data_IF_011184142967
#
_entry.id   IF_011184142967
#
_cell.length_a   1.000
_cell.length_b   1.000
_cell.length_c   1.000
_cell.angle_alpha   90.00
_cell.angle_beta   90.00
_cell.angle_gamma   90.00
#
_symmetry.space_group_name_H-M   'P 1'
#
loop_
_entity.id
_entity.type
_entity.pdbx_description
1 polymer ?
#
# COMPACT_ATOMS: atom_id res chain seq x y z
N UNK A 1 -67.36 -54.90 -138.10
CA UNK A 1 -67.87 -54.63 -139.63
C UNK A 1 -66.86 -55.84 -139.95
N UNK A 2 -67.30 -56.64 -140.07
CA UNK A 2 -66.77 -58.03 -140.25
C UNK A 2 -65.94 -58.12 -141.59
N UNK A 3 -64.55 -57.30 -141.52
CA UNK A 3 -63.45 -57.87 -142.72
C UNK A 3 -63.06 -59.22 -142.65
N UNK A 4 -63.50 -59.87 -141.65
CA UNK A 4 -63.95 -61.82 -141.74
C UNK A 4 -64.85 -61.97 -142.74
N UNK A 5 -65.75 -61.69 -143.03
CA UNK A 5 -66.68 -62.40 -144.11
C UNK A 5 -66.33 -62.06 -145.30
N UNK A 6 -65.84 -60.65 -145.68
CA UNK A 6 -65.24 -59.74 -147.04
C UNK A 6 -64.00 -61.05 -147.33
N UNK A 7 -62.82 -61.26 -146.51
CA UNK A 7 -61.82 -61.64 -146.40
C UNK A 7 -62.11 -63.28 -147.25
N UNK A 8 -63.24 -64.07 -146.16
CA UNK A 8 -63.70 -65.34 -146.81
C UNK A 8 -63.92 -65.28 -148.01
N UNK A 9 -65.38 -64.51 -148.64
CA UNK A 9 -65.37 -64.05 -149.96
C UNK A 9 -64.52 -64.34 -150.74
N UNK A 10 -63.52 -63.87 -150.60
CA UNK A 10 -62.37 -63.41 -151.72
C UNK A 10 -61.24 -64.32 -151.52
N UNK A 11 -60.96 -65.18 -150.45
CA UNK A 11 -60.49 -66.28 -150.38
C UNK A 11 -60.31 -67.66 -151.21
N UNK A 12 -62.72 -67.71 -150.84
CA UNK A 12 -63.11 -68.96 -151.58
C UNK A 12 -63.75 -69.02 -153.03
N UNK A 13 -63.64 -67.74 -153.39
CA UNK A 13 -64.82 -67.35 -154.68
C UNK A 13 -63.94 -66.63 -156.07
N UNK A 14 -62.67 -66.17 -155.34
CA UNK A 14 -61.82 -65.37 -156.47
C UNK A 14 -60.34 -65.35 -155.80
N UNK A 15 -59.99 -66.53 -154.94
CA UNK A 15 -58.76 -66.25 -154.52
C UNK A 15 -57.55 -65.77 -155.87
N UNK A 16 -56.62 -64.82 -155.30
CA UNK A 16 -55.56 -64.10 -156.12
C UNK A 16 -54.68 -65.12 -156.69
N UNK A 17 -54.07 -65.16 -158.08
CA UNK A 17 -53.12 -66.06 -158.80
C UNK A 17 -51.95 -66.55 -157.47
N UNK A 18 -51.44 -67.12 -157.31
CA UNK A 18 -50.20 -67.53 -156.36
C UNK A 18 -51.10 -67.29 -154.77
N UNK A 19 -52.19 -67.05 -153.99
CA UNK A 19 -52.55 -67.08 -152.79
C UNK A 19 -52.72 -68.32 -152.34
N UNK A 20 -51.89 -68.88 -151.41
CA UNK A 20 -52.16 -69.93 -150.78
C UNK A 20 -52.79 -69.63 -149.14
N UNK A 21 -52.32 -69.11 -148.34
CA UNK A 21 -53.10 -68.40 -147.56
C UNK A 21 -52.79 -66.93 -147.29
N UNK A 22 -54.25 -66.28 -146.11
CA UNK A 22 -54.40 -64.78 -145.57
C UNK A 22 -54.33 -65.38 -144.37
N UNK A 23 -53.86 -63.90 -143.50
CA UNK A 23 -54.14 -63.64 -141.99
C UNK A 23 -54.75 -62.54 -141.75
N UNK A 24 -55.64 -62.48 -141.20
CA UNK A 24 -56.56 -61.28 -140.40
C UNK A 24 -55.80 -60.79 -139.47
N UNK A 25 -56.23 -59.44 -139.19
CA UNK A 25 -55.34 -58.56 -137.96
C UNK A 25 -55.71 -58.97 -136.52
N UNK A 26 -56.45 -59.86 -136.73
CA UNK A 26 -57.20 -60.30 -135.37
C UNK A 26 -56.33 -61.55 -135.25
N UNK A 27 -55.06 -62.25 -136.07
CA UNK A 27 -54.35 -63.52 -135.97
C UNK A 27 -55.04 -64.58 -136.79
N UNK A 28 -56.32 -64.62 -137.44
CA UNK A 28 -57.34 -65.58 -137.70
C UNK A 28 -56.18 -66.43 -139.12
N UNK A 29 -55.98 -67.14 -139.36
CA UNK A 29 -55.63 -67.17 -140.87
C UNK A 29 -56.37 -68.62 -141.83
N UNK A 30 -56.68 -67.88 -143.13
CA UNK A 30 -57.46 -69.19 -144.06
C UNK A 30 -56.60 -69.13 -145.34
N UNK A 31 -56.64 -70.38 -145.36
CA UNK A 31 -56.00 -71.20 -146.66
C UNK A 31 -57.09 -71.91 -147.91
N UNK A 32 -56.53 -71.75 -148.76
CA UNK A 32 -56.90 -72.39 -149.82
C UNK A 32 -56.21 -73.10 -150.79
N UNK A 33 -56.28 -74.31 -150.21
CA UNK A 33 -55.23 -75.74 -150.54
C UNK A 33 -56.23 -77.00 -151.34
N UNK A 34 -56.81 -77.06 -151.94
CA UNK A 34 -57.94 -77.80 -152.55
C UNK A 34 -59.11 -78.39 -151.31
N UNK A 35 -59.06 -77.46 -150.11
CA UNK A 35 -60.41 -77.40 -149.54
C UNK A 35 -60.27 -75.99 -148.60
N UNK A 36 -61.36 -75.19 -148.57
CA UNK A 36 -61.44 -73.74 -147.73
C UNK A 36 -61.23 -74.74 -146.32
N UNK A 37 -59.81 -73.85 -145.71
CA UNK A 37 -59.92 -74.03 -144.58
C UNK A 37 -59.34 -72.75 -143.18
N UNK A 38 -60.57 -72.30 -142.35
CA UNK A 38 -59.82 -71.49 -141.29
C UNK A 38 -59.78 -71.26 -139.73
N UNK A 39 -58.55 -70.79 -139.56
CA UNK A 39 -58.11 -71.58 -137.99
C UNK A 39 -58.21 -70.05 -137.37
N UNK A 40 -59.04 -69.85 -136.72
CA UNK A 40 -59.71 -68.84 -135.64
C UNK A 40 -58.65 -68.43 -134.65
N UNK A 41 -58.11 -67.58 -134.27
CA UNK A 41 -57.59 -67.45 -132.78
C UNK A 41 -59.08 -66.63 -132.17
N UNK A 42 -59.87 -67.41 -131.11
CA UNK A 42 -60.70 -66.74 -130.33
C UNK A 42 -59.63 -67.12 -128.47
N UNK A 43 -58.78 -66.16 -128.66
CA UNK A 43 -58.26 -65.80 -127.41
C UNK A 43 -59.39 -65.11 -126.27
N UNK A 44 -60.30 -66.18 -125.84
CA UNK A 44 -61.16 -65.40 -124.66
C UNK A 44 -60.27 -65.96 -123.36
N UNK A 45 -59.91 -64.42 -123.00
CA UNK A 45 -59.14 -64.10 -121.84
C UNK A 45 -59.91 -65.06 -120.59
N UNK A 46 -58.82 -65.77 -119.73
CA UNK A 46 -59.97 -66.44 -118.24
C UNK A 46 -60.99 -65.43 -117.80
N UNK A 47 -61.61 -65.53 -117.41
CA UNK A 47 -62.48 -64.40 -116.19
C UNK A 47 -62.51 -64.86 -114.28
N UNK A 48 -61.26 -66.32 -114.43
CA UNK A 48 -61.60 -67.05 -113.12
C UNK A 48 -60.12 -65.91 -112.89
N UNK A 49 -59.62 -65.35 -113.23
CA UNK A 49 -58.25 -64.41 -112.72
C UNK A 49 -58.63 -63.34 -112.52
N UNK A 50 -59.62 -62.33 -112.79
CA UNK A 50 -60.04 -61.21 -112.87
C UNK A 50 -60.17 -60.95 -111.53
N UNK A 51 -61.47 -61.49 -111.12
CA UNK A 51 -62.12 -61.08 -109.53
C UNK A 51 -60.90 -61.28 -108.48
N UNK A 52 -59.96 -62.40 -108.55
CA UNK A 52 -58.64 -62.41 -107.75
C UNK A 52 -57.70 -60.80 -107.90
N UNK A 53 -57.55 -60.33 -108.86
CA UNK A 53 -56.97 -59.64 -109.00
C UNK A 53 -57.58 -57.94 -108.61
N UNK A 54 -58.76 -57.79 -108.87
CA UNK A 54 -59.28 -56.75 -108.16
C UNK A 54 -59.49 -56.55 -106.49
N UNK A 55 -59.68 -57.44 -106.31
CA UNK A 55 -59.80 -57.83 -104.43
C UNK A 55 -58.15 -57.92 -104.33
N UNK A 56 -57.05 -58.39 -105.01
CA UNK A 56 -55.88 -57.90 -104.53
C UNK A 56 -55.46 -56.61 -104.64
N UNK A 57 -56.29 -55.54 -105.69
CA UNK A 57 -56.16 -54.35 -106.11
C UNK A 57 -56.44 -53.55 -104.57
N UNK A 58 -57.48 -54.01 -103.83
CA UNK A 58 -58.81 -52.87 -103.22
C UNK A 58 -57.49 -53.45 -101.70
N UNK A 59 -57.39 -54.73 -101.98
CA UNK A 59 -56.05 -54.85 -100.84
C UNK A 59 -55.14 -54.28 -100.71
N UNK A 60 -54.45 -53.96 -101.30
CA UNK A 60 -53.21 -53.45 -101.46
C UNK A 60 -53.84 -51.35 -101.28
N UNK A 61 -54.59 -51.22 -101.85
CA UNK A 61 -54.85 -49.98 -101.62
C UNK A 61 -55.47 -49.49 -100.21
N UNK A 62 -55.96 -50.61 -99.81
CA UNK A 62 -55.76 -50.58 -97.72
C UNK A 62 -54.69 -50.62 -97.35
N UNK A 63 -54.20 -51.70 -97.55
CA UNK A 63 -52.48 -51.90 -97.01
C UNK A 63 -51.72 -50.42 -97.30
N UNK A 64 -51.72 -49.82 -98.24
CA UNK A 64 -51.30 -49.05 -98.69
C UNK A 64 -51.71 -47.78 -97.71
N UNK A 65 -53.23 -47.24 -97.49
CA UNK A 65 -53.50 -46.24 -96.46
C UNK A 65 -53.42 -46.81 -95.20
N UNK A 66 -53.09 -47.93 -94.92
CA UNK A 66 -52.35 -48.71 -93.44
C UNK A 66 -51.43 -48.08 -93.29
N UNK A 67 -50.48 -48.63 -94.27
CA UNK A 67 -49.01 -48.14 -94.00
C UNK A 67 -49.41 -46.15 -94.39
N UNK A 68 -49.24 -45.65 -94.87
CA UNK A 68 -49.73 -44.03 -94.84
C UNK A 68 -49.86 -43.45 -93.38
N UNK A 69 -50.92 -44.33 -92.87
CA UNK A 69 -51.45 -43.67 -92.08
C UNK A 69 -49.83 -43.96 -90.42
N UNK A 70 -49.59 -44.92 -90.81
CA UNK A 70 -48.45 -45.67 -89.66
C UNK A 70 -47.28 -44.82 -90.12
N UNK A 71 -47.25 -44.56 -91.04
CA UNK A 71 -45.94 -43.54 -91.24
C UNK A 71 -46.21 -41.87 -91.02
N UNK A 72 -47.69 -41.83 -90.62
CA UNK A 72 -47.81 -40.32 -90.37
C UNK A 72 -47.74 -40.52 -88.99
N UNK A 73 -48.41 -41.49 -87.69
CA UNK A 73 -47.85 -41.71 -86.69
C UNK A 73 -46.52 -41.81 -86.25
N UNK A 74 -45.95 -42.34 -86.62
CA UNK A 74 -44.52 -42.42 -86.75
C UNK A 74 -43.50 -41.24 -86.94
N UNK A 75 -43.90 -40.20 -87.82
CA UNK A 75 -43.43 -39.29 -87.77
C UNK A 75 -43.97 -38.63 -86.90
N UNK A 76 -44.93 -38.28 -86.59
CA UNK A 76 -45.58 -37.63 -85.11
C UNK A 76 -44.88 -37.90 -84.08
N UNK A 77 -44.85 -39.36 -83.63
CA UNK A 77 -44.18 -39.84 -82.65
C UNK A 77 -42.34 -39.39 -82.65
N UNK A 78 -41.63 -39.80 -84.21
CA UNK A 78 -40.59 -39.14 -83.83
C UNK A 78 -40.03 -37.35 -83.76
N UNK A 79 -41.23 -36.96 -84.32
CA UNK A 79 -40.73 -35.05 -83.78
C UNK A 79 -40.98 -34.90 -82.38
N UNK A 80 -42.13 -35.87 -81.41
CA UNK A 80 -41.85 -35.54 -79.95
C UNK A 80 -41.15 -36.13 -79.78
N UNK A 81 -40.50 -37.39 -79.82
CA UNK A 81 -39.38 -37.99 -79.58
C UNK A 81 -38.34 -36.43 -79.45
N UNK A 82 -37.80 -36.19 -80.72
CA UNK A 82 -36.81 -34.92 -81.09
C UNK A 82 -36.81 -33.66 -80.29
N UNK A 83 -38.21 -33.52 -79.50
CA UNK A 83 -38.63 -32.43 -78.92
C UNK A 83 -38.32 -32.62 -77.55
N UNK A 84 -38.94 -33.98 -77.20
CA UNK A 84 -38.35 -34.83 -75.75
C UNK A 84 -36.52 -34.22 -75.51
N UNK A 85 -35.81 -35.13 -76.92
CA UNK A 85 -34.44 -35.54 -77.03
C UNK A 85 -33.60 -33.78 -76.82
N UNK A 86 -34.39 -32.23 -77.84
CA UNK A 86 -33.34 -31.14 -77.20
C UNK A 86 -33.99 -30.32 -75.91
N UNK A 87 -35.22 -30.81 -75.19
CA UNK A 87 -36.07 -30.34 -73.88
C UNK A 87 -34.81 -31.13 -72.78
N UNK A 88 -34.24 -31.95 -73.04
CA UNK A 88 -33.64 -32.88 -72.43
C UNK A 88 -32.45 -32.60 -72.54
N UNK A 89 -31.47 -32.50 -73.21
CA UNK A 89 -30.81 -32.19 -73.31
C UNK A 89 -30.31 -30.18 -72.94
N UNK A 90 -31.04 -29.39 -72.94
CA UNK A 90 -31.19 -27.90 -72.83
C UNK A 90 -31.25 -28.56 -70.93
N UNK A 91 -31.84 -29.43 -70.33
CA UNK A 91 -31.70 -29.65 -69.06
C UNK A 91 -30.46 -30.37 -68.62
N UNK A 92 -29.63 -31.46 -69.10
CA UNK A 92 -28.40 -31.51 -69.32
C UNK A 92 -27.56 -30.45 -68.89
N UNK A 93 -26.96 -29.55 -69.51
CA UNK A 93 -26.17 -28.33 -70.07
C UNK A 93 -26.90 -27.39 -68.31
N UNK A 94 -28.11 -27.17 -68.71
CA UNK A 94 -28.49 -26.42 -67.15
C UNK A 94 -27.71 -26.89 -65.94
N UNK A 95 -27.91 -28.08 -65.88
CA UNK A 95 -27.22 -28.83 -64.61
C UNK A 95 -25.79 -28.98 -64.77
N UNK A 96 -25.29 -29.20 -65.82
CA UNK A 96 -23.79 -28.92 -65.61
C UNK A 96 -23.32 -27.57 -65.67
N UNK A 97 -24.15 -27.05 -65.86
CA UNK A 97 -23.89 -25.02 -64.85
C UNK A 97 -24.15 -24.97 -63.41
N UNK A 98 -25.18 -25.30 -62.86
CA UNK A 98 -25.19 -25.15 -61.36
C UNK A 98 -24.22 -26.04 -61.37
N UNK A 99 -23.95 -27.39 -61.46
CA UNK A 99 -22.49 -28.54 -60.68
C UNK A 99 -21.22 -27.47 -60.73
N UNK A 100 -21.02 -26.74 -61.91
CA UNK A 100 -20.28 -25.83 -61.88
C UNK A 100 -19.81 -24.68 -60.61
N UNK A 101 -21.23 -24.37 -60.28
CA UNK A 101 -21.10 -23.06 -59.76
C UNK A 101 -21.14 -23.64 -58.29
N UNK A 102 -21.75 -24.97 -57.73
CA UNK A 102 -21.25 -25.32 -56.30
C UNK A 102 -20.14 -25.92 -56.46
N UNK A 103 -19.56 -26.24 -57.34
CA UNK A 103 -17.93 -26.85 -57.25
C UNK A 103 -17.18 -25.91 -57.08
N UNK A 104 -17.29 -24.92 -57.48
CA UNK A 104 -16.45 -23.18 -57.02
C UNK A 104 -16.88 -22.58 -55.59
N UNK A 105 -18.28 -22.83 -55.46
CA UNK A 105 -18.48 -22.43 -54.02
C UNK A 105 -18.19 -23.59 -52.72
N UNK A 106 -17.87 -24.75 -53.04
CA UNK A 106 -17.14 -25.57 -52.56
C UNK A 106 -15.97 -25.56 -52.15
N UNK A 107 -14.99 -25.00 -53.24
CA UNK A 107 -13.66 -24.37 -53.35
C UNK A 107 -13.55 -22.92 -52.61
N UNK A 108 -14.65 -22.16 -53.00
CA UNK A 108 -14.42 -20.81 -51.46
C UNK A 108 -14.56 -21.47 -50.22
N UNK A 109 -15.49 -22.11 -49.93
CA UNK A 109 -15.75 -22.42 -48.22
C UNK A 109 -14.54 -23.10 -47.98
N UNK A 110 -13.92 -24.16 -48.61
CA UNK A 110 -12.79 -24.74 -48.44
C UNK A 110 -11.77 -24.13 -48.23
N UNK A 111 -11.47 -22.90 -49.20
CA UNK A 111 -10.61 -22.30 -48.45
C UNK A 111 -10.63 -21.41 -46.99
N UNK A 112 -11.72 -20.59 -46.88
CA UNK A 112 -12.27 -20.43 -45.48
C UNK A 112 -12.07 -21.06 -44.45
N UNK A 113 -12.64 -22.61 -44.41
CA UNK A 113 -12.13 -23.07 -43.57
C UNK A 113 -10.56 -23.69 -43.12
N UNK A 114 -10.28 -23.81 -43.97
CA UNK A 114 -8.47 -24.10 -43.86
C UNK A 114 -7.88 -22.25 -43.60
N UNK A 115 -8.60 -21.34 -43.76
CA UNK A 115 -7.68 -20.36 -43.00
C UNK A 115 -8.79 -19.58 -41.70
N UNK A 116 -10.07 -20.41 -41.10
CA UNK A 116 -10.52 -20.61 -40.25
C UNK A 116 -9.60 -21.19 -39.41
N UNK A 117 -9.32 -22.71 -40.01
CA UNK A 117 -8.67 -23.31 -39.04
C UNK A 117 -7.27 -23.36 -38.44
N UNK A 118 -6.51 -22.47 -39.41
CA UNK A 118 -5.25 -21.52 -39.01
C UNK A 118 -5.45 -20.80 -38.15
N UNK A 119 -6.18 -20.58 -37.99
CA UNK A 119 -6.46 -18.99 -36.79
C UNK A 119 -6.89 -19.86 -35.43
N UNK A 120 -7.59 -21.11 -35.35
CA UNK A 120 -7.60 -21.74 -34.50
C UNK A 120 -6.51 -22.48 -33.68
N UNK A 121 -5.47 -22.92 -34.98
CA UNK A 121 -4.48 -23.81 -34.77
C UNK A 121 -3.05 -23.26 -33.25
N UNK A 122 -2.77 -22.04 -33.38
CA UNK A 122 -1.56 -21.82 -32.51
C UNK A 122 -2.72 -21.81 -30.82
N UNK A 123 -3.28 -22.09 -30.42
CA UNK A 123 -3.63 -21.75 -29.28
C UNK A 123 -3.51 -22.87 -27.80
N UNK A 124 -2.72 -24.52 -28.51
CA UNK A 124 -2.66 -25.10 -27.43
C UNK A 124 -1.45 -24.99 -26.75
N UNK A 125 -0.26 -24.56 -27.04
CA UNK A 125 0.90 -24.28 -26.32
C UNK A 125 0.63 -23.17 -25.74
N UNK A 126 0.17 -22.23 -25.49
CA UNK A 126 -0.94 -21.30 -24.85
C UNK A 126 -1.03 -21.92 -23.66
N UNK A 127 -2.16 -22.94 -23.98
CA UNK A 127 -2.97 -23.60 -22.55
C UNK A 127 -2.27 -24.07 -21.92
N UNK A 128 -1.48 -25.25 -22.36
CA UNK A 128 -0.17 -26.03 -21.44
C UNK A 128 0.28 -24.99 -20.42
N UNK A 129 1.24 -24.66 -21.21
CA UNK A 129 2.18 -23.35 -20.75
C UNK A 129 1.09 -22.76 -19.39
N UNK A 130 -0.16 -22.11 -19.65
CA UNK A 130 -0.44 -21.02 -18.48
C UNK A 130 -1.50 -21.96 -17.49
N UNK A 131 -1.22 -23.34 -17.91
CA UNK A 131 -1.81 -24.44 -16.54
C UNK A 131 -0.47 -24.76 -16.10
N UNK A 132 0.82 -24.59 -16.06
CA UNK A 132 2.07 -24.87 -15.87
C UNK A 132 2.58 -23.80 -15.07
N UNK A 133 2.12 -22.54 -15.25
CA UNK A 133 2.22 -21.51 -14.24
C UNK A 133 1.23 -21.30 -13.49
N UNK A 134 -0.18 -21.65 -13.66
CA UNK A 134 -1.00 -21.84 -12.29
C UNK A 134 -0.59 -22.53 -11.17
N UNK A 135 -0.01 -23.92 -11.71
CA UNK A 135 0.22 -24.74 -10.86
C UNK A 135 1.36 -24.27 -10.37
N UNK A 136 2.60 -23.59 -10.77
CA UNK A 136 3.69 -22.99 -9.98
C UNK A 136 3.24 -21.71 -9.60
N UNK A 137 1.64 -21.06 -9.24
CA UNK A 137 1.87 -20.27 -8.48
C UNK A 137 1.29 -20.75 -7.44
N UNK A 138 -0.05 -21.67 -7.63
CA UNK A 138 -0.91 -22.62 -6.15
C UNK A 138 0.50 -22.90 -5.29
N UNK A 139 1.50 -23.70 -5.81
CA UNK A 139 2.62 -24.60 -4.76
C UNK A 139 3.37 -22.87 -4.33
N UNK A 140 2.82 -22.17 -5.25
CA UNK A 140 4.04 -20.91 -3.95
C UNK A 140 3.39 -19.90 -3.39
N UNK A 141 1.99 -20.16 -3.48
CA UNK A 141 0.86 -19.86 -2.83
C UNK A 141 1.00 -20.49 -1.35
N UNK A 142 0.76 -21.94 -1.74
CA UNK A 142 1.01 -22.96 -0.53
C UNK A 142 2.54 -22.48 0.87
N UNK A 143 3.63 -22.59 -0.29
CA UNK A 143 4.80 -22.12 0.58
C UNK A 143 4.56 -21.04 1.29
N UNK A 144 3.90 -19.85 0.72
CA UNK A 144 3.86 -18.80 1.04
C UNK A 144 3.09 -18.72 2.62
N UNK A 145 1.26 -19.41 2.43
CA UNK A 145 1.38 -19.55 3.65
C UNK A 145 1.55 -20.29 4.68
N UNK A 146 2.40 -21.37 4.43
CA UNK A 146 3.42 -22.40 5.38
C UNK A 146 4.24 -20.97 6.41
N UNK A 147 5.40 -20.12 5.58
CA UNK A 147 5.73 -19.18 6.10
C UNK A 147 5.07 -18.33 6.91
N UNK A 148 4.10 -18.18 6.35
CA UNK A 148 3.07 -17.22 6.88
C UNK A 148 2.84 -17.56 8.45
N UNK A 149 2.46 -19.09 8.43
CA UNK A 149 1.87 -19.68 10.00
C UNK A 149 3.06 -19.90 10.50
N UNK A 150 4.38 -20.06 10.19
CA UNK A 150 6.08 -20.41 11.24
C UNK A 150 6.24 -19.25 11.81
N UNK A 151 5.97 -18.02 10.95
CA UNK A 151 6.28 -16.36 11.43
C UNK A 151 5.22 -16.18 12.61
N UNK A 152 3.89 -16.24 12.04
CA UNK A 152 3.04 -16.02 12.86
C UNK A 152 2.81 -16.85 14.61
N UNK A 153 3.53 -18.37 14.60
CA UNK A 153 3.76 -18.55 15.62
C UNK A 153 5.19 -18.02 16.16
N UNK A 154 6.19 -17.89 15.44
CA UNK A 154 7.36 -17.25 15.87
C UNK A 154 6.75 -15.62 16.57
N UNK A 155 6.08 -15.08 16.08
CA UNK A 155 5.75 -13.52 16.55
C UNK A 155 4.52 -14.17 18.00
N UNK A 156 4.50 -15.43 18.11
CA UNK A 156 3.28 -15.64 19.57
C UNK A 156 4.11 -15.84 20.48
N UNK A 157 5.48 -16.75 20.46
CA UNK A 157 6.61 -17.06 20.47
C UNK A 157 7.35 -15.88 21.89
N UNK A 158 7.33 -14.65 21.14
CA UNK A 158 8.45 -13.89 21.19
C UNK A 158 7.35 -12.70 22.01
N UNK A 159 5.97 -12.71 21.73
CA UNK A 159 4.91 -11.69 22.52
C UNK A 159 5.26 -12.01 24.02
N UNK A 160 5.30 -13.33 24.55
CA UNK A 160 5.06 -13.48 26.37
C UNK A 160 6.74 -13.28 26.61
N UNK A 161 7.95 -13.16 25.94
CA UNK A 161 9.21 -12.88 26.27
C UNK A 161 9.50 -11.65 26.35
N UNK A 162 8.82 -11.03 25.13
CA UNK A 162 8.71 -9.49 25.16
C UNK A 162 8.41 -8.67 26.89
N UNK A 163 7.20 -9.66 26.38
CA UNK A 163 6.17 -8.88 28.66
C UNK A 163 6.80 -9.52 29.58
N UNK A 164 7.39 -10.00 29.41
CA UNK A 164 8.51 -10.91 30.54
C UNK A 164 9.28 -9.84 30.89
N UNK A 165 9.91 -9.15 30.16
CA UNK A 165 11.73 -8.03 29.65
C UNK A 165 10.60 -7.14 29.91
N UNK A 166 9.49 -6.37 29.30
CA UNK A 166 8.85 -5.19 29.95
C UNK A 166 8.51 -5.43 31.72
N UNK A 167 8.22 -6.23 31.77
CA UNK A 167 7.63 -6.41 33.35
C UNK A 167 8.92 -6.64 34.58
N UNK A 168 9.93 -6.81 33.99
CA UNK A 168 11.64 -7.11 34.30
C UNK A 168 11.65 -5.75 34.31
N UNK A 169 11.88 -4.60 33.40
CA UNK A 169 12.39 -3.36 33.38
C UNK A 169 11.49 -2.52 34.09
N UNK A 170 10.09 -2.72 34.35
CA UNK A 170 9.33 -1.64 35.36
C UNK A 170 9.53 -2.28 36.69
N UNK A 171 9.67 -3.64 37.26
CA UNK A 171 10.33 -4.14 38.46
C UNK A 171 11.88 -3.59 38.56
N UNK A 172 12.58 -3.30 37.82
CA UNK A 172 14.20 -2.81 37.81
C UNK A 172 14.01 -1.25 37.73
N UNK A 173 13.37 -0.18 37.48
CA UNK A 173 12.86 0.73 37.74
C UNK A 173 12.56 0.82 38.68
N UNK A 174 11.91 0.64 39.32
CA UNK A 174 10.70 0.49 40.69
C UNK A 174 11.54 0.53 41.76
N UNK A 175 12.76 -0.32 41.78
CA UNK A 175 13.82 -0.60 42.81
C UNK A 175 15.03 0.33 42.21
N UNK A 176 15.46 0.52 41.61
CA UNK A 176 16.21 2.42 40.95
C UNK A 176 15.45 3.41 41.86
N UNK A 177 14.29 3.50 41.78
CA UNK A 177 13.52 4.69 42.17
C UNK A 177 13.32 4.67 43.80
N UNK A 178 13.29 3.50 44.60
CA UNK A 178 13.47 3.04 45.99
C UNK A 178 14.83 3.07 46.77
N UNK A 179 16.01 3.13 45.84
CA UNK A 179 17.39 2.90 46.34
C UNK A 179 17.77 4.52 46.25
N UNK A 180 16.80 5.44 45.07
CA UNK A 180 17.63 6.49 45.13
C UNK A 180 16.67 7.41 46.39
N UNK A 181 15.17 7.12 46.63
CA UNK A 181 14.90 7.79 47.68
C UNK A 181 15.60 7.39 49.03
N UNK A 182 15.87 6.46 49.22
CA UNK A 182 16.48 5.90 50.28
C UNK A 182 17.99 6.78 50.44
N UNK A 183 18.20 6.90 49.39
CA UNK A 183 19.94 7.84 48.98
C UNK A 183 20.11 9.31 49.43
N UNK A 184 18.42 9.87 48.96
CA UNK A 184 18.27 11.03 49.15
C UNK A 184 18.01 11.27 51.13
N UNK A 185 17.28 9.84 51.49
CA UNK A 185 16.73 10.03 52.93
C UNK A 185 18.10 10.23 53.89
N UNK A 186 19.15 9.13 53.34
CA UNK A 186 20.63 9.29 53.71
C UNK A 186 21.16 10.72 53.72
N UNK A 187 21.34 10.79 52.54
CA UNK A 187 22.03 12.18 52.71
C UNK A 187 21.37 13.22 53.69
N UNK A 188 19.75 13.48 53.99
CA UNK A 188 19.72 14.19 54.23
C UNK A 188 19.95 14.01 55.88
N UNK A 189 20.36 12.77 56.54
CA UNK A 189 20.25 12.26 57.67
C UNK A 189 22.19 13.15 57.62
N UNK A 190 23.02 12.57 57.24
CA UNK A 190 24.06 13.06 57.22
C UNK A 190 24.12 13.99 57.48
N UNK A 191 23.77 15.03 56.48
CA UNK A 191 23.87 16.93 56.41
C UNK A 191 22.99 17.20 58.21
N UNK A 192 22.26 16.66 58.64
CA UNK A 192 21.82 16.44 59.84
C UNK A 192 23.14 16.14 60.96
N UNK A 193 23.38 15.14 60.95
CA UNK A 193 24.54 14.94 61.76
C UNK A 193 25.86 15.75 61.68
N UNK A 194 26.49 15.87 60.58
CA UNK A 194 27.59 17.03 60.35
C UNK A 194 26.63 18.30 61.05
N UNK A 195 25.56 18.79 61.24
CA UNK A 195 25.02 20.28 61.68
C UNK A 195 25.27 20.17 63.18
N UNK A 196 24.99 18.90 63.38
CA UNK A 196 25.36 18.23 65.04
C UNK A 196 26.03 18.60 65.58
N UNK A 197 27.24 17.70 64.61
CA UNK A 197 28.68 17.80 65.10
C UNK A 197 29.25 18.91 65.69
N UNK A 198 29.07 20.31 63.97
CA UNK A 198 29.31 21.32 64.18
C UNK A 198 28.95 21.91 65.25
N UNK A 199 27.68 21.84 65.95
CA UNK A 199 27.24 22.84 66.90
C UNK A 199 28.16 22.55 68.02
N UNK A 200 28.22 20.95 68.00
CA UNK A 200 28.70 19.94 69.38
C UNK A 200 30.20 20.76 69.20
N UNK A 201 31.19 20.83 68.10
CA UNK A 201 32.27 21.63 68.35
C UNK A 201 32.46 22.80 68.70
N UNK A 202 31.20 23.86 68.41
CA UNK A 202 30.98 24.86 68.61
C UNK A 202 31.44 25.19 70.58
N UNK A 203 30.17 24.52 70.94
CA UNK A 203 29.94 24.35 72.32
C UNK A 203 31.41 24.21 72.92
N UNK A 204 31.88 23.03 72.55
CA UNK A 204 33.34 22.34 73.01
C UNK A 204 34.03 23.74 73.20
N UNK A 205 34.46 24.57 71.95
CA UNK A 205 35.54 25.54 71.65
C UNK A 205 34.89 26.87 72.68
N UNK A 206 33.68 27.22 72.89
CA UNK A 206 32.82 28.13 73.94
C UNK A 206 33.40 27.56 75.17
N UNK A 207 32.79 26.24 75.90
CA UNK A 207 33.52 25.70 76.85
C UNK A 207 34.45 26.11 77.04
N UNK A 208 35.76 25.41 76.11
CA UNK A 208 37.29 25.91 76.17
C UNK A 208 37.92 27.35 76.92
N UNK A 209 36.89 28.14 75.79
CA UNK A 209 37.39 29.31 76.53
C UNK A 209 36.91 30.09 77.40
N UNK A 210 35.73 29.80 77.74
CA UNK A 210 35.39 30.30 79.39
C UNK A 210 36.62 29.48 80.49
N UNK A 211 36.62 27.81 80.44
CA UNK A 211 37.26 27.55 81.34
C UNK A 211 38.90 28.30 81.66
N UNK A 212 39.37 29.34 80.86
CA UNK A 212 40.94 29.40 79.89
C UNK A 212 40.60 30.90 80.61
N UNK A 213 39.42 31.66 80.41
CA UNK A 213 39.19 32.77 81.34
C UNK A 213 38.94 32.64 82.32
N UNK A 214 38.26 31.63 82.96
CA UNK A 214 38.30 31.26 84.78
C UNK A 214 39.62 30.77 84.92
N UNK A 215 40.41 30.09 84.41
CA UNK A 215 41.85 30.25 85.28
C UNK A 215 42.80 31.47 85.25
N UNK A 216 43.21 32.33 83.90
CA UNK A 216 42.95 33.51 84.40
C UNK A 216 42.61 34.23 85.48
N UNK A 217 41.47 34.26 85.61
CA UNK A 217 40.48 34.75 86.85
C UNK A 217 41.20 33.96 88.43
N UNK A 218 41.45 32.78 88.25
CA UNK A 218 41.56 32.20 89.42
C UNK A 218 43.36 32.45 89.29
N UNK A 219 44.23 32.62 88.75
CA UNK A 219 45.97 33.14 88.85
C UNK A 219 45.96 34.80 89.33
N UNK A 220 44.92 35.48 88.81
CA UNK A 220 45.05 36.87 89.31
C UNK A 220 44.53 36.82 90.37
N UNK A 221 43.66 35.83 91.34
CA UNK A 221 43.10 36.02 92.58
C UNK A 221 43.82 35.70 93.59
N UNK A 222 44.66 34.50 92.90
CA UNK A 222 45.86 33.77 94.01
C UNK A 222 46.95 35.17 93.82
N UNK A 223 47.79 35.61 92.45
CA UNK A 223 48.52 37.09 92.79
C UNK A 223 48.21 38.25 93.52
N UNK A 224 46.70 38.51 93.49
CA UNK A 224 46.37 39.22 94.79
C UNK A 224 46.52 39.19 96.06
N UNK A 225 45.78 37.70 96.18
CA UNK A 225 45.64 37.26 97.66
C UNK A 225 47.53 37.18 98.65
N UNK A 226 48.28 36.44 97.06
CA UNK A 226 49.95 36.64 98.09
C UNK A 226 50.48 37.75 97.92
N UNK A 227 49.99 38.98 96.93
CA UNK A 227 50.25 40.15 97.37
C UNK A 227 49.45 40.79 98.47
N UNK A 228 48.69 40.63 99.32
CA UNK A 228 47.92 41.16 99.87
C UNK A 228 48.63 40.46 101.48
N UNK A 229 48.86 39.27 101.22
CA UNK A 229 49.83 38.45 102.41
C UNK A 229 50.73 38.78 102.61
N UNK A 230 51.75 39.18 101.53
CA UNK A 230 52.94 39.56 102.05
C UNK A 230 52.88 41.16 102.29
N UNK A 231 51.89 41.96 102.01
CA UNK A 231 51.57 43.29 102.56
C UNK A 231 51.61 43.75 104.00
N UNK A 232 50.19 41.81 104.37
CA UNK A 232 49.67 42.29 105.94
C UNK A 232 50.91 41.63 106.64
N UNK A 233 51.71 41.09 106.46
CA UNK A 233 53.16 40.25 106.53
C UNK A 233 53.70 41.35 107.21
N UNK A 234 54.66 42.47 106.39
CA UNK A 234 55.17 43.56 106.65
C UNK A 234 54.66 44.75 107.22
N UNK A 235 52.86 44.54 107.00
CA UNK A 235 52.39 45.48 108.06
C UNK A 235 52.56 45.00 109.65
N UNK A 236 52.00 44.04 109.73
CA UNK A 236 52.44 43.00 111.01
C UNK A 236 53.91 43.76 111.33
N UNK A 237 54.59 43.07 110.73
CA UNK A 237 56.29 43.55 111.26
C UNK A 237 56.61 45.06 111.87
N UNK A 238 56.19 45.60 110.83
CA UNK A 238 56.12 47.23 110.66
C UNK A 238 55.37 47.33 112.41
N UNK A 239 54.36 46.86 112.40
CA UNK A 239 53.17 47.24 113.89
C UNK A 239 53.94 46.64 115.22
N UNK A 240 54.73 45.55 115.25
CA UNK A 240 55.51 44.88 115.71
C UNK A 240 56.52 46.16 116.78
N UNK A 241 57.36 46.46 115.54
CA UNK A 241 58.11 47.27 115.41
C UNK A 241 58.32 48.67 116.03
N UNK A 242 56.61 49.00 115.89
CA UNK A 242 55.81 50.82 116.39
C UNK A 242 55.60 50.15 117.55
N UNK A 243 55.37 48.91 118.17
CA UNK A 243 55.50 48.55 119.50
C UNK A 243 56.23 48.49 120.65
N UNK A 244 57.19 48.30 119.66
CA UNK A 244 58.48 48.37 120.48
C UNK A 244 59.00 49.32 120.96
N UNK A 245 58.81 50.47 119.62
CA UNK A 245 59.55 52.10 119.52
C UNK A 245 58.41 53.04 120.44
N UNK A 246 57.35 52.42 121.01
CA UNK A 246 55.92 53.44 121.81
C UNK A 246 56.62 54.27 122.81
N UNK A 247 56.95 55.64 122.63
CA UNK A 247 57.00 56.45 123.80
C UNK A 247 56.02 56.82 124.21
N UNK A 248 55.93 56.47 125.59
CA UNK A 248 54.74 57.13 126.62
C UNK A 248 54.44 58.93 126.70
N UNK A 249 54.86 59.63 125.66
CA UNK A 249 54.30 60.82 125.39
C UNK A 249 53.27 61.34 124.20
N UNK A 250 52.65 62.65 125.53
CA UNK A 250 51.27 63.23 124.46
C UNK A 250 51.77 64.46 123.17
N UNK A 251 51.57 64.00 122.09
CA UNK A 251 51.98 64.99 120.95
C UNK A 251 50.84 66.21 120.87
N UNK A 252 51.77 67.63 120.76
CA UNK A 252 51.11 69.09 120.43
C UNK A 252 50.25 68.93 119.42
N UNK A 253 49.41 69.62 119.37
CA UNK A 253 48.28 69.95 118.11
C UNK A 253 49.04 70.71 116.89
N UNK A 254 50.18 71.34 116.96
CA UNK A 254 50.23 72.10 115.77
C UNK A 254 50.74 71.31 114.48
N UNK A 255 51.76 69.85 115.14
CA UNK A 255 52.08 68.95 113.89
C UNK A 255 51.15 68.58 113.28
N UNK A 256 49.61 68.15 113.40
CA UNK A 256 48.68 67.61 112.91
C UNK A 256 48.07 68.39 111.77
N UNK A 257 48.08 70.00 111.93
CA UNK A 257 48.05 70.49 111.21
C UNK A 257 47.93 70.58 109.97
N UNK A 258 49.89 70.50 109.80
CA UNK A 258 50.69 70.37 108.43
C UNK A 258 50.28 69.16 107.39
N UNK A 259 50.15 67.87 108.41
CA UNK A 259 49.86 66.68 107.58
C UNK A 259 48.48 66.99 106.73
N UNK A 260 47.13 67.55 107.00
CA UNK A 260 46.64 67.70 106.51
C UNK A 260 46.45 68.74 105.53
N UNK A 261 47.47 69.88 105.61
CA UNK A 261 47.44 70.56 104.20
C UNK A 261 48.24 70.03 103.12
N UNK A 262 49.28 69.15 103.34
CA UNK A 262 49.91 68.16 102.75
C UNK A 262 49.37 67.40 102.17
N UNK A 263 47.52 66.77 102.45
CA UNK A 263 46.54 66.05 101.94
C UNK A 263 45.68 66.31 100.78
N UNK A 264 45.55 67.71 101.17
CA UNK A 264 44.53 68.72 100.75
C UNK A 264 44.88 68.79 99.02
N UNK A 265 46.50 68.90 99.17
CA UNK A 265 47.50 69.23 98.20
C UNK A 265 47.19 68.35 97.17
N UNK A 266 47.48 67.21 97.45
CA UNK A 266 46.93 65.23 96.54
C UNK A 266 45.83 65.03 96.63
N UNK A 267 45.11 65.72 96.90
CA UNK A 267 43.53 65.60 96.38
C UNK A 267 43.69 65.87 95.11
N UNK A 268 43.98 68.02 94.97
CA UNK A 268 43.84 68.25 93.79
C UNK A 268 44.47 68.15 92.86
N UNK A 269 45.69 67.36 92.76
CA UNK A 269 46.25 66.73 91.73
C UNK A 269 45.82 65.32 90.67
N UNK A 270 45.13 64.53 91.70
CA UNK A 270 44.51 63.69 91.25
C UNK A 270 43.39 64.27 90.39
N UNK A 271 42.28 65.24 90.18
CA UNK A 271 41.89 65.99 89.51
C UNK A 271 41.98 65.77 87.81
N UNK A 272 43.14 65.61 87.88
CA UNK A 272 43.76 65.85 86.32
C UNK A 272 43.89 64.83 85.39
N UNK A 273 43.21 63.46 85.79
CA UNK A 273 43.21 62.09 85.10
C UNK A 273 42.07 62.06 84.21
N UNK A 274 42.02 62.99 82.95
CA UNK A 274 41.56 63.52 81.92
C UNK A 274 41.79 62.08 80.86
N UNK A 275 41.92 60.94 81.10
CA UNK A 275 42.91 59.94 80.24
C UNK A 275 41.59 59.15 79.69
N UNK A 276 40.10 59.03 79.91
CA UNK A 276 39.13 58.37 79.65
C UNK A 276 38.78 58.92 78.50
N UNK A 277 38.65 60.31 78.06
CA UNK A 277 37.78 60.73 77.03
C UNK A 277 38.17 59.79 75.21
N UNK A 278 39.89 60.09 75.58
CA UNK A 278 40.32 59.63 74.13
C UNK A 278 40.50 58.14 73.44
N UNK A 279 40.32 57.43 74.95
CA UNK A 279 39.76 55.90 74.05
C UNK A 279 38.92 55.47 74.19
N UNK A 280 37.91 56.29 74.41
CA UNK A 280 36.00 55.95 74.11
C UNK A 280 36.56 56.33 72.89
N UNK A 281 36.67 57.97 71.88
CA UNK A 281 37.31 58.07 70.65
C UNK A 281 37.66 57.09 69.69
N UNK A 282 38.78 56.53 70.02
CA UNK A 282 39.60 55.29 69.40
C UNK A 282 38.92 54.32 69.19
N UNK A 283 38.05 54.07 70.23
CA UNK A 283 36.91 52.85 69.85
C UNK A 283 35.90 52.73 68.97
N UNK A 284 35.18 54.51 68.89
CA UNK A 284 34.53 54.72 68.36
C UNK A 284 34.81 54.21 66.71
N UNK A 285 35.71 55.18 66.86
CA UNK A 285 36.87 54.95 65.05
C UNK A 285 36.90 53.71 64.49
N UNK A 286 37.51 52.60 65.09
CA UNK A 286 37.20 51.62 65.36
C UNK A 286 36.10 50.83 64.48
N UNK A 287 35.26 51.05 65.54
CA UNK A 287 33.93 50.34 65.25
C UNK A 287 33.23 50.78 63.78
N UNK A 288 33.33 51.81 63.61
CA UNK A 288 32.63 52.97 62.34
C UNK A 288 33.54 52.64 61.08
N UNK A 289 35.29 52.13 61.13
CA UNK A 289 35.72 51.59 59.80
C UNK A 289 35.13 50.10 59.72
N UNK A 290 35.01 49.36 60.89
CA UNK A 290 34.73 47.74 61.19
C UNK A 290 32.98 48.03 59.68
N UNK A 291 31.87 48.50 60.71
CA UNK A 291 31.43 49.01 59.72
C UNK A 291 31.04 49.13 58.79
N UNK A 292 32.05 50.43 58.07
CA UNK A 292 31.64 50.41 56.54
C UNK A 292 32.24 49.51 55.92
N UNK A 293 33.47 48.69 55.95
CA UNK A 293 33.73 47.06 55.61
C UNK A 293 32.64 46.63 55.33
N UNK A 294 31.48 46.59 56.15
CA UNK A 294 30.16 45.23 56.39
C UNK A 294 29.41 45.57 55.40
N UNK A 295 28.91 47.20 55.11
CA UNK A 295 28.13 47.80 54.06
C UNK A 295 28.75 47.56 53.23
N UNK A 296 30.26 47.30 52.61
CA UNK A 296 30.72 47.47 51.28
C UNK A 296 30.20 45.74 51.17
N UNK A 297 30.35 44.93 52.30
CA UNK A 297 30.67 43.20 51.32
C UNK A 297 28.65 42.89 51.51
N UNK A 298 28.10 43.40 52.36
CA UNK A 298 26.35 43.90 51.71
C UNK A 298 25.69 44.17 50.83
N UNK A 299 26.18 45.57 50.17
CA UNK A 299 26.66 45.96 48.50
C UNK A 299 26.79 44.96 48.01
N UNK A 300 27.82 44.51 47.80
CA UNK A 300 28.49 43.32 46.71
C UNK A 300 27.25 42.04 46.81
N UNK A 301 26.95 41.75 48.44
CA UNK A 301 25.71 40.38 47.95
C UNK A 301 24.33 40.71 47.49
N UNK A 302 23.97 42.19 47.68
CA UNK A 302 22.95 42.80 47.15
C UNK A 302 22.89 42.35 45.63
N UNK A 303 23.93 42.79 44.48
CA UNK A 303 24.21 42.71 43.20
C UNK A 303 24.28 41.38 43.14
N UNK A 304 24.74 40.38 43.67
CA UNK A 304 24.78 38.94 43.45
C UNK A 304 23.00 38.80 42.97
N UNK A 305 22.27 38.97 44.51
CA UNK A 305 21.22 38.46 44.70
C UNK A 305 20.35 39.02 43.40
N UNK A 306 20.52 40.38 42.99
CA UNK A 306 19.76 40.74 41.77
C UNK A 306 20.40 40.14 40.39
N UNK A 307 21.71 39.76 40.54
CA UNK A 307 22.14 38.85 39.21
C UNK A 307 21.65 37.47 39.43
N UNK A 308 21.27 36.54 40.63
CA UNK A 308 20.72 35.78 40.46
C UNK A 308 19.23 35.77 40.15
N UNK A 309 18.49 36.92 40.45
CA UNK A 309 16.78 36.48 40.23
C UNK A 309 16.66 37.65 38.79
N UNK A 310 17.58 38.01 38.11
CA UNK A 310 17.71 38.06 36.65
C UNK A 310 18.14 36.70 35.97
N UNK A 311 18.85 35.77 36.43
CA UNK A 311 19.27 34.71 35.79
C UNK A 311 18.11 33.93 36.38
N UNK A 312 17.51 33.93 37.34
CA UNK A 312 16.08 32.76 37.40
C UNK A 312 14.82 32.96 36.86
N UNK A 313 14.83 34.78 36.36
CA UNK A 313 14.10 35.09 35.46
C UNK A 313 13.94 34.89 33.86
N UNK A 314 15.29 34.68 33.84
CA UNK A 314 15.50 34.51 32.44
C UNK A 314 15.17 32.94 32.17
N UNK A 315 15.85 31.84 32.66
CA UNK A 315 15.76 30.72 33.04
C UNK A 315 14.10 30.09 32.69
N UNK A 316 13.70 30.91 33.99
CA UNK A 316 12.22 31.02 33.68
C UNK A 316 11.36 31.16 32.43
N UNK A 317 11.51 32.34 31.54
CA UNK A 317 11.14 32.48 30.94
C UNK A 317 11.70 31.72 29.28
N UNK A 318 12.71 30.94 29.46
CA UNK A 318 13.51 30.02 28.66
C UNK A 318 12.72 28.88 28.61
N UNK A 319 12.86 28.24 29.73
CA UNK A 319 11.44 27.22 30.07
C UNK A 319 10.36 27.25 29.92
N UNK A 320 9.54 28.43 30.36
CA UNK A 320 7.97 28.60 28.96
C UNK A 320 8.28 28.63 27.59
N UNK A 321 9.06 29.15 27.02
CA UNK A 321 9.27 29.40 25.87
C UNK A 321 9.62 27.83 24.77
N UNK A 322 10.55 27.04 25.68
CA UNK A 322 10.37 25.42 25.46
C UNK A 322 9.25 24.84 25.21
N UNK A 323 8.59 24.50 26.55
CA UNK A 323 6.96 24.26 27.13
C UNK A 323 6.28 24.66 25.62
N UNK A 324 6.19 25.51 25.24
CA UNK A 324 5.20 25.95 24.59
C UNK A 324 5.70 25.72 23.08
N UNK A 325 7.02 25.75 22.58
CA UNK A 325 7.11 25.28 21.52
C UNK A 325 7.59 23.67 20.92
N UNK A 326 7.45 22.74 22.25
CA UNK A 326 7.25 21.50 22.33
C UNK A 326 5.59 21.38 22.34
N UNK A 327 4.95 22.17 22.90
CA UNK A 327 3.74 21.92 22.92
C UNK A 327 3.06 21.57 21.26
N UNK A 328 3.61 23.02 20.89
CA UNK A 328 3.25 23.45 19.24
C UNK A 328 3.90 21.74 18.21
N UNK A 329 5.08 21.67 18.49
CA UNK A 329 5.39 20.14 17.85
C UNK A 329 4.84 18.93 18.02
N UNK A 330 4.55 18.77 19.12
CA UNK A 330 3.59 17.51 19.26
C UNK A 330 2.40 17.72 18.80
N UNK A 331 1.52 19.28 19.08
CA UNK A 331 0.40 19.64 18.31
C UNK A 331 -0.05 19.09 17.01
N UNK A 332 1.20 19.34 16.49
CA UNK A 332 1.55 19.21 15.12
C UNK A 332 1.80 17.82 14.28
N UNK A 333 2.69 17.35 15.05
CA UNK A 333 2.96 15.84 14.88
C UNK A 333 1.80 15.14 15.07
N UNK A 334 0.89 15.58 16.13
CA UNK A 334 -0.32 14.54 16.23
C UNK A 334 -1.03 14.29 14.88
N UNK A 335 -1.52 15.94 14.68
CA UNK A 335 -2.72 16.35 13.94
C UNK A 335 -1.77 15.69 12.44
N UNK A 336 -0.79 15.81 11.95
CA UNK A 336 -0.40 15.05 10.59
C UNK A 336 -0.26 13.30 10.75
N UNK A 337 -0.09 13.37 12.12
CA UNK A 337 -0.14 11.25 12.23
C UNK A 337 -1.90 11.23 11.99
N UNK A 338 -2.54 12.40 12.43
CA UNK A 338 -4.23 11.47 12.04
C UNK A 338 -4.64 11.90 10.60
N UNK A 339 -4.20 13.04 10.16
CA UNK A 339 -4.19 12.97 8.74
C UNK A 339 -3.94 12.34 7.80
N UNK A 340 -2.51 11.18 8.29
CA UNK A 340 -1.97 10.03 7.84
C UNK A 340 -2.64 9.19 7.56
N UNK A 341 -4.40 8.92 8.64
CA UNK A 341 -5.15 7.81 8.52
C UNK A 341 -6.39 8.33 8.36
N UNK A 342 -6.78 9.62 7.94
CA UNK A 342 -8.44 9.67 7.27
C UNK A 342 -9.01 10.20 8.42
N UNK A 343 -8.45 10.70 9.75
CA UNK A 343 -8.83 11.42 10.64
C UNK A 343 -8.72 13.27 10.86
N UNK A 344 -9.30 13.69 11.63
CA UNK A 344 -9.03 15.56 11.71
C UNK A 344 -9.07 15.09 13.48
N UNK A 345 -8.58 15.76 13.67
CA UNK A 345 -8.47 16.01 15.08
C UNK A 345 -7.22 17.38 15.49
N UNK A 346 -7.63 17.70 16.79
CA UNK A 346 -6.42 18.97 17.62
C UNK A 346 -6.01 17.97 19.07
N UNK A 347 -4.77 18.32 19.10
CA UNK A 347 -4.11 18.42 20.52
C UNK A 347 -4.03 19.49 21.76
N UNK A 348 -4.83 19.76 22.81
CA UNK A 348 -4.62 20.98 23.06
C UNK A 348 -4.18 21.17 24.85
N UNK A 349 -3.23 21.92 24.28
CA UNK A 349 -2.43 22.14 25.86
C UNK A 349 -2.60 23.03 26.54
N UNK A 350 -3.36 22.36 27.82
CA UNK A 350 -3.56 23.58 28.99
C UNK A 350 -2.37 23.78 30.06
N UNK A 351 -1.12 24.93 30.08
CA UNK A 351 -0.46 25.20 31.06
C UNK A 351 -0.80 25.60 32.11
N UNK A 352 -1.73 26.20 32.03
CA UNK A 352 -2.55 26.54 33.66
C UNK A 352 -3.41 25.72 34.34
N UNK A 353 -3.97 24.73 33.84
CA UNK A 353 -4.74 23.89 34.57
C UNK A 353 -3.45 22.41 34.55
N UNK A 354 -3.03 22.45 33.84
CA UNK A 354 -1.98 21.09 33.59
C UNK A 354 -2.58 20.22 32.63
N UNK A 355 -3.02 20.20 31.95
CA UNK A 355 -4.11 19.49 31.24
C UNK A 355 -4.04 19.39 29.74
N UNK A 356 -3.89 18.03 28.92
CA UNK A 356 -3.89 17.59 27.78
C UNK A 356 -5.20 16.88 27.09
N UNK A 357 -5.76 17.86 26.72
CA UNK A 357 -7.39 17.56 25.63
C UNK A 357 -7.21 16.89 24.24
N UNK A 358 -7.44 15.73 24.06
CA UNK A 358 -7.55 15.54 22.49
C UNK A 358 -8.69 15.12 21.80
N UNK A 359 -8.55 15.76 20.96
CA UNK A 359 -10.17 15.61 19.98
C UNK A 359 -9.61 15.23 18.77
N UNK A 360 -10.38 13.88 18.15
CA UNK A 360 -10.23 13.30 17.07
C UNK A 360 -12.11 12.90 16.93
N UNK A 361 -12.07 13.02 15.54
CA UNK A 361 -13.13 12.78 14.15
C UNK A 361 -12.73 12.32 13.31
N UNK A 362 -13.77 10.93 12.81
CA UNK A 362 -13.17 10.54 11.37
C UNK A 362 -13.89 11.71 10.28
N UNK A 363 -12.47 11.48 9.46
CA UNK A 363 -12.87 12.21 7.59
C UNK A 363 -13.64 11.19 7.50
N UNK A 364 -15.10 11.29 7.25
CA UNK A 364 -16.05 10.72 6.53
C UNK A 364 -16.03 10.70 5.18
#
# INVERSE_FOLDING_TARGET
>A
MDNYETARRIMERSSPPNCIAAYLPNGTEMQNLNVFRCYTCKAQSPRYFVEDLAEQIIRAEKDCHAIEREIQEAKLKFNETQKRVGQHQQTVTSLETTINEIKLKIGRLGKELRELQSVEAPNNSNIDEWESDLSEYDTRIETLKERIKEQKSKSEVESPEYRQVLEELAQARQRVMEKREEAEQCKTTLQACDALKENGQRAINELQKGLDDNQRKLDQQEATKTFVEKRLEKQLENAQNLVQQRPDEEIDTKTVRRSLDALLKFIETNKNVTHDLQKIEQRVEKVTLELNVFCRIVDKQEKLIHKLFKAARHRGQQYKNLLESTAKLTSSCFTSFLESRNYTGEAIFDHQERTLSLEITPRG
#
